data_IF_694332283237
#
_entry.id   IF_694332283237
#
_cell.length_a   1.000
_cell.length_b   1.000
_cell.length_c   1.000
_cell.angle_alpha   90.00
_cell.angle_beta   90.00
_cell.angle_gamma   90.00
#
_symmetry.space_group_name_H-M   'P 1'
#
loop_
_entity.id
_entity.type
_entity.pdbx_description
1 polymer ?
#
# COMPACT_ATOMS: atom_id res chain seq x y z
N UNK A 1 -4.04 33.93 27.69
CA UNK A 1 -4.83 33.24 26.75
C UNK A 1 -4.53 33.30 25.15
N UNK A 2 -4.15 34.48 25.13
CA UNK A 2 -4.03 34.95 23.20
C UNK A 2 -2.63 34.78 23.06
N UNK A 3 -1.20 34.21 23.47
CA UNK A 3 -0.36 33.96 22.66
C UNK A 3 -0.28 32.76 21.84
N UNK A 4 -1.03 31.41 22.28
CA UNK A 4 -1.49 30.24 22.16
C UNK A 4 -1.83 30.33 20.64
N UNK A 5 -2.74 31.13 20.08
CA UNK A 5 -3.31 31.25 18.57
C UNK A 5 -2.14 32.13 17.45
N UNK A 6 -1.81 32.81 18.54
CA UNK A 6 -1.26 33.66 17.37
C UNK A 6 0.03 33.12 16.26
N UNK A 7 1.03 31.60 17.27
CA UNK A 7 1.60 30.52 16.73
C UNK A 7 1.05 29.56 15.49
N UNK A 8 0.02 29.15 15.80
CA UNK A 8 -0.82 28.17 14.92
C UNK A 8 -0.61 28.50 13.41
N UNK A 9 -0.82 29.79 13.05
CA UNK A 9 -1.26 30.74 12.35
C UNK A 9 0.11 31.09 11.26
N UNK A 10 1.25 30.89 11.58
CA UNK A 10 2.36 31.13 10.97
C UNK A 10 3.03 29.19 10.38
N UNK A 11 2.10 28.22 11.10
CA UNK A 11 2.39 26.64 9.98
C UNK A 11 1.37 26.91 8.82
N UNK A 12 0.44 27.91 8.78
CA UNK A 12 -0.25 27.92 7.26
C UNK A 12 0.16 28.89 6.67
N UNK A 13 1.52 29.50 5.98
CA UNK A 13 2.09 30.10 5.74
C UNK A 13 1.82 29.60 3.91
N UNK A 14 1.40 30.42 3.01
CA UNK A 14 1.77 30.63 1.45
C UNK A 14 3.46 30.92 1.19
N UNK A 15 4.21 31.33 1.60
CA UNK A 15 5.76 31.40 0.99
C UNK A 15 6.56 29.95 1.83
N UNK A 16 7.42 29.85 -0.02
CA UNK A 16 7.88 29.07 0.75
C UNK A 16 9.37 28.73 1.26
N UNK A 17 9.77 28.50 1.80
CA UNK A 17 10.91 28.93 2.33
C UNK A 17 12.10 27.98 2.07
N UNK A 18 11.97 27.03 1.09
CA UNK A 18 13.03 26.57 0.08
C UNK A 18 12.59 26.27 -1.49
N UNK A 19 13.30 25.46 -1.68
CA UNK A 19 13.15 25.32 -3.60
C UNK A 19 11.69 24.25 -3.12
N UNK A 20 10.62 24.08 -4.59
CA UNK A 20 9.25 23.24 -4.59
C UNK A 20 10.06 21.71 -4.96
N UNK A 21 9.61 20.69 -4.26
CA UNK A 21 10.30 19.39 -4.44
C UNK A 21 9.51 18.94 -5.93
N UNK A 22 8.37 19.50 -5.98
CA UNK A 22 7.85 19.04 -7.56
C UNK A 22 6.48 19.94 -7.77
N UNK A 23 5.68 18.74 -8.44
CA UNK A 23 4.47 19.02 -8.81
C UNK A 23 3.94 18.03 -7.51
N UNK A 24 2.21 18.32 -7.07
CA UNK A 24 1.84 17.89 -6.36
C UNK A 24 0.71 16.87 -7.19
N UNK A 25 0.40 15.56 -6.80
CA UNK A 25 -0.91 14.68 -7.58
C UNK A 25 -2.13 14.24 -6.56
N UNK A 26 -3.04 13.94 -7.53
CA UNK A 26 -3.90 13.38 -6.63
C UNK A 26 -4.18 12.24 -7.26
N UNK A 27 -4.57 10.87 -6.10
CA UNK A 27 -4.45 9.60 -6.68
C UNK A 27 -5.77 9.27 -5.58
N UNK A 28 -6.67 8.41 -6.56
CA UNK A 28 -7.60 7.43 -6.31
C UNK A 28 -6.82 6.31 -5.81
N UNK A 29 -7.18 5.39 -4.78
CA UNK A 29 -6.55 4.41 -4.74
C UNK A 29 -7.27 3.53 -5.14
N UNK A 30 -8.58 3.36 -4.96
CA UNK A 30 -9.38 2.64 -5.71
C UNK A 30 -9.15 1.71 -7.37
N UNK A 31 -8.30 3.28 -8.25
CA UNK A 31 -7.66 3.45 -9.34
C UNK A 31 -6.45 2.81 -9.49
N UNK A 32 -5.57 2.14 -7.96
CA UNK A 32 -4.42 1.76 -8.07
C UNK A 32 -4.55 -0.03 -8.68
N UNK A 33 -4.25 -0.23 -9.22
CA UNK A 33 -3.86 -2.04 -9.55
C UNK A 33 -3.76 -2.87 -8.51
N UNK A 34 -4.17 -3.26 -8.13
CA UNK A 34 -4.23 -4.22 -6.90
C UNK A 34 -2.74 -5.28 -6.95
N UNK A 35 -1.70 -5.34 -6.17
CA UNK A 35 -1.00 -6.40 -6.27
C UNK A 35 -1.19 -7.79 -5.50
N UNK A 36 -1.29 -8.39 -5.91
CA UNK A 36 -1.62 -9.96 -4.49
C UNK A 36 0.34 -10.30 -4.07
N UNK A 37 0.45 -10.11 -3.17
CA UNK A 37 1.65 -10.45 -2.56
C UNK A 37 1.82 -12.24 -2.14
N UNK A 38 0.24 -12.12 -1.37
CA UNK A 38 -0.29 -14.11 -0.98
C UNK A 38 -1.01 -13.92 -1.15
N UNK A 39 -2.03 -15.14 -1.18
CA UNK A 39 -3.28 -15.36 -1.53
C UNK A 39 -4.33 -14.34 -0.37
N UNK A 40 -4.87 -13.84 -0.69
CA UNK A 40 -5.61 -13.21 0.24
C UNK A 40 -4.97 -11.49 0.86
N UNK A 41 -3.65 -11.13 0.62
CA UNK A 41 -3.01 -10.70 1.23
C UNK A 41 -2.70 -9.57 -0.31
N UNK A 42 -3.35 -8.75 -0.04
CA UNK A 42 -3.25 -7.80 -1.51
C UNK A 42 -3.37 -6.25 -1.11
N UNK A 43 -2.32 -5.50 -1.76
CA UNK A 43 -1.45 -3.77 -1.47
C UNK A 43 -2.10 -3.23 -2.81
N UNK A 44 -1.92 -1.46 -2.67
CA UNK A 44 -1.88 -0.77 -3.33
C UNK A 44 -1.18 0.19 -3.25
N UNK A 45 0.13 0.17 -4.16
CA UNK A 45 1.29 1.16 -3.30
C UNK A 45 0.97 2.51 -3.79
N UNK A 46 1.01 3.75 -3.41
CA UNK A 46 1.01 4.99 -3.38
C UNK A 46 2.48 5.32 -3.24
N UNK A 47 3.46 5.87 -4.12
CA UNK A 47 4.66 6.04 -3.68
C UNK A 47 4.72 7.63 -3.77
N UNK A 48 5.51 8.64 -2.96
CA UNK A 48 5.88 9.45 -2.47
C UNK A 48 7.09 9.84 -2.89
N UNK A 49 7.61 11.16 -3.16
CA UNK A 49 9.43 11.23 -2.82
C UNK A 49 10.00 10.85 -1.87
N UNK A 50 9.79 10.79 -0.65
CA UNK A 50 10.68 10.12 0.65
C UNK A 50 9.90 9.19 1.37
N UNK A 51 8.67 8.68 1.03
CA UNK A 51 8.14 8.06 1.84
C UNK A 51 7.01 7.71 0.89
N UNK A 52 6.22 6.40 1.07
CA UNK A 52 5.21 5.13 0.20
C UNK A 52 4.17 4.87 1.46
N UNK A 53 3.10 5.49 0.95
CA UNK A 53 1.52 4.96 1.76
C UNK A 53 1.08 3.56 0.61
N UNK A 54 0.89 2.44 1.20
CA UNK A 54 0.48 1.00 1.23
C UNK A 54 -0.66 1.10 1.60
N UNK A 55 -1.67 0.57 0.82
CA UNK A 55 -3.05 0.41 1.31
C UNK A 55 -3.05 -1.16 0.72
N UNK A 56 -3.30 -2.15 2.07
CA UNK A 56 -3.26 -3.41 2.52
C UNK A 56 -4.47 -4.27 2.69
N UNK A 57 -4.95 -5.06 1.99
CA UNK A 57 -6.31 -5.84 2.50
C UNK A 57 -5.96 -6.90 2.93
N UNK A 58 -6.46 -7.24 4.19
CA UNK A 58 -6.56 -8.92 4.38
C UNK A 58 -7.63 -9.34 4.49
N UNK A 59 -7.71 -10.59 3.36
CA UNK A 59 -9.01 -11.48 3.74
C UNK A 59 -9.23 -12.39 5.26
N UNK A 60 -10.09 -12.69 5.35
CA UNK A 60 -10.27 -13.66 6.68
C UNK A 60 -9.38 -15.02 6.38
N UNK A 61 -8.38 -15.64 7.60
CA UNK A 61 -7.81 -16.47 7.65
C UNK A 61 -6.23 -16.06 6.72
N UNK A 62 -5.97 -14.61 6.52
CA UNK A 62 -4.35 -14.65 5.57
C UNK A 62 -3.48 -14.08 6.71
N UNK A 63 -2.27 -14.47 6.48
CA UNK A 63 -1.25 -14.30 7.15
C UNK A 63 0.05 -13.59 6.03
N UNK A 64 0.47 -12.49 7.11
CA UNK A 64 1.57 -11.66 6.44
C UNK A 64 2.89 -12.31 7.48
N UNK A 65 3.89 -13.39 6.93
CA UNK A 65 4.57 -13.80 7.90
C UNK A 65 5.59 -12.83 8.88
N UNK A 66 6.20 -13.04 9.82
CA UNK A 66 7.12 -12.55 10.51
C UNK A 66 8.02 -12.35 9.73
N UNK A 67 8.70 -11.09 9.63
CA UNK A 67 9.45 -10.85 8.69
C UNK A 67 10.29 -9.22 9.48
N UNK A 68 11.53 -8.87 8.48
CA UNK A 68 11.98 -7.81 8.84
C UNK A 68 12.29 -7.05 7.67
N UNK A 69 12.45 -5.95 7.54
CA UNK A 69 13.27 -4.73 6.87
C UNK A 69 13.59 -3.41 7.43
N UNK A 70 14.49 -2.28 6.28
CA UNK A 70 14.96 -1.09 6.83
C UNK A 70 14.70 -0.14 7.33
N UNK A 71 13.53 -0.08 6.24
CA UNK A 71 12.40 0.61 6.04
C UNK A 71 11.61 1.01 7.50
N UNK A 72 11.34 2.05 8.42
CA UNK A 72 10.69 2.54 9.14
C UNK A 72 9.14 2.34 8.66
N UNK A 73 7.89 1.76 9.15
CA UNK A 73 7.02 1.39 9.13
C UNK A 73 5.75 1.89 9.79
N UNK A 74 4.86 2.79 9.72
CA UNK A 74 3.97 3.23 10.41
C UNK A 74 2.36 2.79 9.98
N UNK A 75 1.69 1.53 10.67
CA UNK A 75 0.82 0.82 10.54
C UNK A 75 -0.43 1.02 10.94
N UNK A 76 -1.76 1.66 10.15
CA UNK A 76 -2.73 2.25 10.63
C UNK A 76 -3.93 1.71 10.30
N UNK A 77 -4.92 0.72 11.05
CA UNK A 77 -5.95 0.12 11.11
C UNK A 77 -7.05 1.34 10.36
N UNK A 78 -7.71 0.77 9.52
CA UNK A 78 -8.63 1.94 8.33
C UNK A 78 -10.27 0.75 9.05
N UNK A 79 -10.07 -0.25 8.56
CA UNK A 79 -11.37 -1.05 8.52
C UNK A 79 -11.10 -2.47 9.26
N UNK A 80 -12.25 -3.38 10.26
CA UNK A 80 -11.89 -4.42 10.67
C UNK A 80 -10.77 -4.78 11.85
N UNK A 81 -10.42 -5.58 11.59
CA UNK A 81 -9.50 -6.35 13.09
C UNK A 81 -8.64 -7.06 12.24
N UNK A 82 -6.99 -6.98 12.95
CA UNK A 82 -5.71 -8.11 12.91
C UNK A 82 -5.33 -8.19 13.64
N UNK A 83 -4.62 -9.39 14.13
CA UNK A 83 -3.46 -9.88 15.33
C UNK A 83 -2.48 -9.17 14.75
N UNK A 84 -1.63 -8.32 15.59
CA UNK A 84 -0.19 -7.92 14.73
C UNK A 84 0.57 -8.36 16.37
N UNK A 85 1.90 -8.92 15.65
CA UNK A 85 3.28 -9.47 16.40
C UNK A 85 3.85 -8.21 16.45
N UNK A 86 4.57 -7.64 17.59
CA UNK A 86 5.26 -6.81 17.04
C UNK A 86 6.59 -7.00 17.99
N UNK A 87 7.87 -7.83 17.85
CA UNK A 87 9.06 -8.12 18.17
C UNK A 87 8.53 -9.08 19.35
N UNK A 88 7.33 -9.53 19.14
CA UNK A 88 7.00 -10.53 20.45
C UNK A 88 5.63 -10.39 20.94
N UNK A 89 5.82 -8.89 20.87
CA UNK A 89 4.23 -8.43 21.78
C UNK A 89 2.66 -8.19 21.20
N UNK A 90 2.09 -9.13 21.12
CA UNK A 90 0.78 -10.09 20.06
C UNK A 90 -0.38 -8.96 20.63
N UNK A 91 -0.88 -8.31 19.50
CA UNK A 91 -1.92 -7.31 19.86
C UNK A 91 -3.22 -7.62 18.94
N UNK A 92 -4.21 -7.74 19.31
CA UNK A 92 -5.50 -7.42 18.18
C UNK A 92 -5.55 -5.81 18.01
N UNK A 93 -5.12 -5.26 16.69
CA UNK A 93 -5.35 -3.98 16.67
C UNK A 93 -6.69 -3.93 15.63
N UNK A 94 -7.35 -2.39 15.66
CA UNK A 94 -8.75 -2.34 15.38
C UNK A 94 -8.64 -0.89 14.89
N UNK A 95 -9.64 -0.55 13.99
CA UNK A 95 -9.94 0.52 13.66
C UNK A 95 -9.48 1.60 14.45
N UNK A 96 -8.19 2.57 13.91
CA UNK A 96 -7.90 3.88 14.38
C UNK A 96 -6.61 3.57 15.55
N UNK A 97 -6.30 1.82 15.40
CA UNK A 97 -5.10 1.51 15.95
C UNK A 97 -3.97 1.62 15.22
N UNK A 98 -2.93 2.46 15.63
CA UNK A 98 -1.49 2.91 15.17
C UNK A 98 -0.26 1.68 15.94
N UNK A 99 0.45 1.47 15.01
CA UNK A 99 1.78 0.38 15.14
C UNK A 99 2.88 1.67 14.81
N UNK A 100 3.90 1.51 15.43
CA UNK A 100 5.47 1.54 14.80
C UNK A 100 6.14 1.43 15.00
N UNK A 101 6.59 0.67 13.71
CA UNK A 101 8.00 -0.54 13.41
C UNK A 101 9.36 0.30 13.02
N UNK A 102 9.83 0.47 14.06
CA UNK A 102 11.19 0.78 13.79
C UNK A 102 11.97 -0.17 12.61
N UNK A 103 12.60 0.19 11.67
CA UNK A 103 14.01 -0.52 10.82
C UNK A 103 14.19 -1.58 11.37
N UNK A 104 14.65 -3.01 11.13
CA UNK A 104 14.78 -4.13 11.66
C UNK A 104 13.97 -4.82 12.30
N UNK A 105 12.96 -4.15 13.07
CA UNK A 105 11.90 -4.69 13.93
C UNK A 105 11.25 -5.93 13.74
N UNK A 106 11.50 -6.75 14.30
CA UNK A 106 10.56 -8.24 13.66
C UNK A 106 8.92 -7.99 13.80
N UNK A 107 7.80 -7.99 12.64
CA UNK A 107 6.78 -8.04 12.98
C UNK A 107 6.14 -9.17 12.30
N UNK A 108 4.25 -9.26 12.23
CA UNK A 108 4.07 -9.69 11.41
C UNK A 108 2.54 -9.46 11.81
N UNK A 109 1.58 -10.18 10.74
CA UNK A 109 0.34 -9.86 11.47
C UNK A 109 -1.05 -11.16 10.54
N UNK A 110 -1.71 -11.26 10.92
CA UNK A 110 -2.86 -12.25 10.49
C UNK A 110 -4.29 -12.01 10.60
N UNK A 111 -5.38 -12.53 9.95
CA UNK A 111 -6.64 -12.46 10.29
C UNK A 111 -7.29 -13.83 10.59
N UNK A 112 -8.54 -13.92 11.53
CA UNK A 112 -8.47 -14.74 11.64
C UNK A 112 -10.28 -14.99 11.04
N UNK A 113 -11.66 -14.77 11.49
CA UNK A 113 -13.03 -14.68 11.12
C UNK A 113 -12.93 -13.27 10.66
N UNK A 114 -12.44 -12.45 10.31
CA UNK A 114 -12.76 -10.74 9.92
C UNK A 114 -11.65 -10.73 8.91
N UNK A 115 -12.20 -9.58 7.58
CA UNK A 115 -11.29 -8.96 7.11
C UNK A 115 -10.43 -7.91 7.82
N UNK A 116 -9.45 -7.22 6.99
CA UNK A 116 -8.67 -5.68 7.54
C UNK A 116 -7.95 -5.24 6.31
N UNK A 117 -8.56 -3.39 6.67
CA UNK A 117 -7.78 -2.94 5.77
C UNK A 117 -7.16 -1.69 6.37
N UNK A 118 -5.56 -2.15 6.06
CA UNK A 118 -5.04 -1.04 6.75
C UNK A 118 -4.68 -0.27 5.55
N UNK A 119 -3.34 0.69 6.20
CA UNK A 119 -2.05 1.71 5.22
C UNK A 119 -1.08 1.57 6.56
N UNK A 120 0.39 1.24 5.26
CA UNK A 120 1.31 1.18 5.87
C UNK A 120 1.88 2.14 5.79
N UNK A 121 2.78 2.79 6.45
CA UNK A 121 3.36 4.01 5.90
C UNK A 121 4.98 4.01 5.70
N UNK A 122 5.43 3.80 5.05
CA UNK A 122 6.79 3.19 4.96
C UNK A 122 7.93 4.38 4.29
N UNK A 123 9.14 4.60 5.40
CA UNK A 123 9.71 5.94 5.44
C UNK A 123 11.50 5.09 5.25
N UNK A 124 12.41 4.70 3.83
CA UNK A 124 11.75 5.65 3.22
C UNK A 124 10.97 4.63 2.02
N UNK A 125 10.72 4.82 0.68
CA UNK A 125 9.89 4.13 -0.03
C UNK A 125 10.11 2.51 0.19
N UNK A 126 9.29 1.72 0.36
CA UNK A 126 10.12 0.26 0.33
C UNK A 126 9.93 -0.42 -1.04
N UNK A 127 11.39 -0.04 -1.55
CA UNK A 127 11.34 -0.53 -3.29
C UNK A 127 11.31 -1.67 -3.62
N UNK A 128 11.10 -3.05 -2.45
CA UNK A 128 10.48 -4.26 -2.64
C UNK A 128 9.55 -4.57 -3.49
N UNK A 129 8.63 -3.62 -2.66
CA UNK A 129 7.04 -3.79 -3.13
C UNK A 129 6.81 -2.93 -4.17
N UNK A 130 7.45 -1.78 -4.54
CA UNK A 130 7.41 -1.30 -5.58
C UNK A 130 7.99 -2.30 -7.19
N UNK A 131 8.99 -2.68 -6.89
CA UNK A 131 9.24 -3.80 -8.09
C UNK A 131 8.70 -4.79 -8.16
N UNK A 132 7.57 -5.69 -7.28
CA UNK A 132 6.90 -6.61 -7.13
C UNK A 132 5.42 -5.79 -8.02
N UNK A 133 5.05 -4.97 -7.98
CA UNK A 133 4.33 -4.22 -8.43
C UNK A 133 4.36 -3.73 -9.72
N UNK A 134 5.25 -3.37 -10.31
CA UNK A 134 5.86 -3.44 -11.60
C UNK A 134 5.83 -4.82 -12.33
N UNK A 135 6.64 -5.68 -11.98
CA UNK A 135 6.63 -7.08 -12.74
C UNK A 135 5.03 -7.60 -12.49
N UNK A 136 4.20 -7.53 -11.72
CA UNK A 136 2.76 -8.02 -11.66
C UNK A 136 1.87 -7.54 -13.16
N UNK A 137 2.16 -5.93 -13.05
CA UNK A 137 1.37 -5.42 -13.63
C UNK A 137 2.40 -5.60 -15.45
N UNK A 138 3.26 -6.27 -15.24
CA UNK A 138 3.87 -5.74 -17.09
C UNK A 138 3.32 -7.54 -16.91
N UNK A 139 3.44 -8.88 -16.23
CA UNK A 139 2.69 -10.48 -16.66
C UNK A 139 1.44 -10.07 -17.16
N UNK A 140 0.58 -8.88 -16.23
CA UNK A 140 -1.32 -8.67 -16.39
C UNK A 140 -0.96 -8.30 -18.34
N UNK A 141 -0.02 -7.28 -18.27
CA UNK A 141 -0.42 -6.82 -19.71
C UNK A 141 0.23 -7.56 -20.98
N UNK A 142 1.28 -8.78 -20.57
CA UNK A 142 1.74 -9.21 -21.70
C UNK A 142 0.75 -10.69 -21.78
N UNK A 143 -0.11 -10.97 -20.29
CA UNK A 143 -1.21 -12.08 -20.90
C UNK A 143 -2.33 -11.47 -21.44
N UNK A 144 -3.17 -10.34 -21.25
CA UNK A 144 -3.80 -9.34 -21.78
C UNK A 144 -3.57 -9.60 -24.30
N UNK A 145 -2.27 -8.58 -23.74
CA UNK A 145 -1.68 -8.94 -25.38
C UNK A 145 -1.82 -10.46 -26.11
N UNK A 146 -1.81 -11.37 -25.42
CA UNK A 146 -1.69 -12.87 -26.11
C UNK A 146 -3.27 -13.37 -26.17
N UNK A 147 -4.09 -12.82 -25.21
CA UNK A 147 -5.22 -13.17 -25.09
C UNK A 147 -5.85 -12.63 -26.48
N UNK A 148 -5.63 -11.34 -26.66
CA UNK A 148 -6.37 -10.06 -27.88
C UNK A 148 -5.63 -10.94 -29.44
N UNK A 149 -4.37 -11.75 -29.39
CA UNK A 149 -3.87 -11.91 -30.48
C UNK A 149 -4.37 -13.50 -30.92
N UNK A 150 -4.52 -14.23 -29.85
CA UNK A 150 -5.76 -15.23 -30.39
C UNK A 150 -7.17 -15.33 -30.76
N UNK A 151 -7.71 -14.08 -30.81
CA UNK A 151 -8.53 -13.49 -31.42
C UNK A 151 -9.06 -13.47 -32.77
N UNK A 152 -7.97 -13.68 -33.62
CA UNK A 152 -8.52 -13.16 -35.46
C UNK A 152 -9.49 -14.24 -35.62
N UNK A 153 -10.94 -13.36 -36.22
CA UNK A 153 -11.61 -13.64 -36.60
C UNK A 153 -11.43 -15.05 -37.87
N UNK A 154 -11.50 -16.17 -37.40
CA UNK A 154 -11.58 -17.33 -39.11
C UNK A 154 -12.33 -16.83 -39.94
N UNK A 155 -10.98 -16.66 -40.84
CA UNK A 155 -12.45 -16.59 -42.56
C UNK A 155 -13.18 -16.93 -42.49
N UNK A 156 -14.41 -16.78 -43.48
CA UNK A 156 -15.11 -17.18 -44.11
C UNK A 156 -14.41 -17.43 -45.20
N UNK A 157 -15.22 -19.38 -45.71
CA UNK A 157 -14.94 -19.52 -46.81
C UNK A 157 -16.25 -19.09 -47.74
N UNK A 158 -15.84 -18.24 -48.96
CA UNK A 158 -16.44 -18.02 -49.99
C UNK A 158 -16.82 -19.31 -50.42
N UNK A 159 -18.40 -19.68 -50.11
CA UNK A 159 -19.25 -20.59 -51.73
C UNK A 159 -19.71 -19.78 -52.85
N UNK A 160 -18.98 -19.95 -53.66
CA UNK A 160 -19.38 -20.43 -54.81
C UNK A 160 -20.45 -20.32 -55.08
#
# INVERSE_FOLDING_TARGET
MSEALGDAASHFTTEAQGERGGIGRYVNVDSVTPVEFLPGLGFRPVLGQRGMANFVSFEPGTEAPRHVHEEEQIVIVVEGEFTFDLDGDVRTMRRGDVAVVPAWVPHGAWTTDSSCLEIDVFVPPRESLLKLAEAQSAEASSAAAQAAGEQEPGGQPGGA
#
